data_IF_343100941900
#
_entry.id   IF_343100941900
#
_cell.length_a   1.000
_cell.length_b   1.000
_cell.length_c   1.000
_cell.angle_alpha   90.00
_cell.angle_beta   90.00
_cell.angle_gamma   90.00
#
_symmetry.space_group_name_H-M   'P 1'
#
loop_
_entity.id
_entity.type
_entity.pdbx_description
1 polymer ?
#
# COMPACT_ATOMS: atom_id res chain seq x y z
N UNK A 1 -26.38 28.36 8.47
CA UNK A 1 -25.47 27.06 8.23
C UNK A 1 -25.83 26.01 7.89
N UNK A 2 -25.37 25.90 6.64
CA UNK A 2 -25.46 24.31 6.05
C UNK A 2 -24.50 23.51 5.89
N UNK A 3 -24.19 22.86 6.76
CA UNK A 3 -23.35 21.67 7.31
C UNK A 3 -22.81 21.00 5.91
N UNK A 4 -22.15 21.82 4.86
CA UNK A 4 -21.44 21.02 3.89
C UNK A 4 -20.48 19.73 5.12
N UNK A 5 -21.16 18.24 5.01
CA UNK A 5 -20.48 17.48 5.47
C UNK A 5 -19.36 17.20 3.96
N UNK A 6 -18.23 17.19 4.82
CA UNK A 6 -17.04 16.79 3.65
C UNK A 6 -17.42 15.40 3.69
N UNK A 7 -17.70 14.75 2.23
CA UNK A 7 -17.53 13.19 1.97
C UNK A 7 -16.59 12.89 1.70
N UNK A 8 -16.16 11.45 2.51
CA UNK A 8 -14.96 10.97 1.67
C UNK A 8 -15.10 11.23 0.30
N UNK A 9 -13.29 11.35 -0.15
CA UNK A 9 -12.78 11.24 -1.51
C UNK A 9 -12.85 9.65 -2.05
N UNK A 10 -14.25 10.11 -3.61
CA UNK A 10 -13.89 8.44 -3.72
C UNK A 10 -13.33 7.35 -4.23
N UNK A 11 -13.13 6.09 -3.75
CA UNK A 11 -12.41 5.28 -3.69
C UNK A 11 -11.78 4.99 -5.75
N UNK A 12 -10.47 5.20 -6.01
CA UNK A 12 -10.50 5.03 -7.46
C UNK A 12 -10.72 3.51 -8.30
N UNK A 13 -11.05 2.98 -7.15
CA UNK A 13 -11.91 1.67 -7.53
C UNK A 13 -13.13 1.10 -6.64
N UNK A 14 -13.97 0.21 -7.06
CA UNK A 14 -14.98 -0.21 -5.95
C UNK A 14 -14.56 -1.11 -4.98
N UNK A 15 -14.47 -0.56 -3.87
CA UNK A 15 -14.35 -1.58 -2.28
C UNK A 15 -14.56 -2.43 -2.51
N UNK A 16 -13.77 -3.35 -1.89
CA UNK A 16 -14.34 -4.76 -0.99
C UNK A 16 -13.98 -4.63 0.38
N UNK A 17 -15.81 -5.06 1.14
CA UNK A 17 -15.67 -5.12 2.54
C UNK A 17 -15.01 -5.85 3.49
N UNK A 18 -13.68 -6.04 3.91
CA UNK A 18 -13.28 -6.92 4.83
C UNK A 18 -13.37 -6.98 6.17
N UNK A 19 -14.71 -6.34 6.36
CA UNK A 19 -14.45 -5.84 8.31
C UNK A 19 -12.95 -5.77 9.38
N UNK A 20 -13.03 -6.30 9.99
CA UNK A 20 -12.23 -5.85 10.77
C UNK A 20 -10.62 -6.76 10.39
N UNK A 21 -10.81 -7.40 9.66
CA UNK A 21 -9.48 -8.16 9.16
C UNK A 21 -8.49 -7.65 8.51
N UNK A 22 -6.89 -8.27 9.46
CA UNK A 22 -5.43 -7.56 9.74
C UNK A 22 -5.07 -7.59 8.07
N UNK A 23 -5.47 -8.69 7.26
CA UNK A 23 -5.16 -8.67 6.08
C UNK A 23 -5.98 -8.18 5.02
N UNK A 24 -5.51 -7.61 3.82
CA UNK A 24 -6.90 -7.16 3.04
C UNK A 24 -6.61 -7.34 1.52
N UNK A 25 -4.81 -7.69 1.31
CA UNK A 25 -4.55 -8.16 0.23
C UNK A 25 -3.41 -9.34 0.19
N UNK A 26 -3.53 -11.01 -0.14
CA UNK A 26 -2.36 -11.67 -0.17
C UNK A 26 -2.70 -12.23 -1.96
N UNK A 27 -1.56 -11.91 -2.43
CA UNK A 27 -1.14 -12.57 -3.72
C UNK A 27 0.28 -13.58 -3.87
N UNK A 28 -0.30 -14.61 -4.52
CA UNK A 28 0.83 -15.94 -5.16
C UNK A 28 0.86 -15.97 -6.15
N UNK A 29 1.68 -15.87 -6.91
CA UNK A 29 2.09 -16.09 -8.28
C UNK A 29 1.30 -15.24 -9.47
N UNK A 30 1.01 -13.52 -9.23
CA UNK A 30 0.40 -13.14 -10.37
C UNK A 30 0.80 -12.94 -11.56
N UNK A 31 0.24 -12.71 -12.42
CA UNK A 31 0.24 -12.36 -13.79
C UNK A 31 0.54 -10.65 -14.12
N UNK A 32 0.41 -9.99 -13.04
CA UNK A 32 -0.37 -8.63 -12.91
C UNK A 32 1.16 -7.86 -13.61
N UNK A 33 1.03 -7.45 -14.96
CA UNK A 33 2.29 -6.62 -15.70
C UNK A 33 1.71 -5.49 -15.76
N UNK A 34 0.46 -4.49 -15.27
CA UNK A 34 0.00 -3.84 -15.49
C UNK A 34 -0.39 -3.14 -14.37
N UNK A 35 -0.69 -1.77 -13.92
CA UNK A 35 -1.48 -1.74 -12.43
C UNK A 35 -2.51 -1.72 -12.43
N UNK A 36 -3.19 -2.34 -11.48
CA UNK A 36 -4.54 -2.94 -10.95
C UNK A 36 -4.62 -1.94 -9.43
N UNK A 37 -5.65 -2.09 -9.44
CA UNK A 37 -6.42 -0.92 -8.46
C UNK A 37 -7.11 -1.61 -7.34
N UNK A 38 -6.11 -1.53 -5.99
CA UNK A 38 -6.90 -2.14 -4.95
C UNK A 38 -7.71 -1.56 -3.87
N UNK A 39 -8.97 -1.87 -3.55
CA UNK A 39 -9.76 -0.75 -2.68
C UNK A 39 -10.70 -1.68 -1.58
N UNK A 40 -10.52 -1.24 -0.16
CA UNK A 40 -11.38 -1.96 0.48
C UNK A 40 -12.04 -0.74 1.49
N UNK A 41 -12.84 -1.31 2.22
CA UNK A 41 -13.43 -0.79 3.41
C UNK A 41 -12.76 -2.09 4.97
N UNK A 42 -12.62 -1.08 5.75
CA UNK A 42 -11.44 -1.98 6.73
C UNK A 42 -12.50 -0.84 8.16
N UNK A 43 -13.28 -2.23 9.04
CA UNK A 43 -13.59 -1.69 10.71
C UNK A 43 -12.64 -1.81 11.47
N UNK A 44 -11.84 -0.54 11.99
CA UNK A 44 -11.07 -0.63 12.97
C UNK A 44 -11.43 -1.42 14.11
N UNK A 45 -11.03 -2.65 14.68
CA UNK A 45 -11.11 -3.47 15.72
C UNK A 45 -10.73 -2.73 17.33
N UNK A 46 -9.86 -1.55 17.11
CA UNK A 46 -9.36 -1.17 18.31
C UNK A 46 -8.65 0.34 17.87
N UNK A 47 -9.28 1.03 19.12
CA UNK A 47 -8.31 2.61 18.85
C UNK A 47 -7.01 2.65 19.65
N UNK A 48 -6.15 3.47 18.58
CA UNK A 48 -4.74 3.43 18.84
C UNK A 48 -4.11 3.49 17.91
N UNK A 49 -2.64 3.20 17.71
CA UNK A 49 -1.68 3.11 15.97
C UNK A 49 -2.02 1.69 15.44
N UNK A 50 -1.96 2.19 14.19
CA UNK A 50 -2.27 1.09 13.14
C UNK A 50 -0.71 1.33 12.00
N UNK A 51 -0.65 0.16 11.80
CA UNK A 51 0.40 0.31 10.30
C UNK A 51 -0.21 0.03 9.03
N UNK A 52 -0.17 0.47 7.82
CA UNK A 52 -0.38 0.02 7.17
C UNK A 52 1.08 -0.51 6.14
N UNK A 53 1.07 -1.90 6.23
CA UNK A 53 1.82 -2.77 6.34
C UNK A 53 1.96 -3.07 4.57
N UNK A 54 2.84 -2.59 3.69
CA UNK A 54 3.26 -4.25 2.37
C UNK A 54 4.34 -4.84 2.18
N UNK A 55 4.16 -5.76 2.54
CA UNK A 55 5.48 -6.79 1.98
C UNK A 55 5.15 -7.72 0.85
N UNK A 56 6.12 -7.22 0.21
CA UNK A 56 6.14 -7.77 -1.53
C UNK A 56 7.16 -8.06 -1.86
N UNK A 57 7.55 -9.46 -2.67
CA UNK A 57 8.26 -9.72 -3.36
C UNK A 57 8.20 -10.16 -4.44
N UNK A 58 9.10 -10.26 -5.68
CA UNK A 58 9.16 -10.61 -6.73
C UNK A 58 10.66 -11.05 -7.59
N UNK A 59 10.74 -12.34 -7.35
CA UNK A 59 12.14 -12.61 -8.04
C UNK A 59 12.11 -13.14 -9.26
N UNK A 60 13.07 -12.76 -10.23
CA UNK A 60 14.34 -11.50 -9.72
C UNK A 60 13.31 -10.14 -10.24
N UNK A 61 12.50 -9.45 -10.51
CA UNK A 61 12.07 -8.52 -10.77
C UNK A 61 11.84 -7.76 -9.60
N UNK A 62 10.50 -6.93 -9.37
CA UNK A 62 10.29 -5.51 -8.46
C UNK A 62 8.41 -5.71 -8.56
N UNK A 63 8.35 -5.31 -7.43
CA UNK A 63 7.15 -4.91 -7.22
C UNK A 63 6.92 -3.19 -7.54
N UNK A 64 5.83 -2.41 -8.03
CA UNK A 64 5.79 -1.30 -8.45
C UNK A 64 4.33 -0.60 -7.18
N UNK A 65 4.61 -0.07 -6.68
CA UNK A 65 3.15 0.88 -5.56
C UNK A 65 3.05 2.23 -6.27
N UNK A 66 2.26 2.50 -6.46
CA UNK A 66 1.56 3.91 -6.28
C UNK A 66 0.27 4.38 -5.46
N UNK A 67 0.18 5.53 -5.59
CA UNK A 67 -1.49 5.81 -4.87
C UNK A 67 -1.91 5.22 -3.95
N UNK A 68 -1.29 5.27 -2.98
CA UNK A 68 -1.67 4.67 -1.87
C UNK A 68 -2.83 5.40 -0.96
N UNK A 69 -3.92 5.05 -0.44
CA UNK A 69 -4.11 5.80 0.70
C UNK A 69 -5.20 5.41 1.60
N UNK A 70 -5.67 6.07 2.69
CA UNK A 70 -6.58 6.06 3.75
C UNK A 70 -7.07 6.83 3.95
N UNK A 71 -8.34 6.71 4.15
CA UNK A 71 -9.34 7.89 4.53
C UNK A 71 -10.87 7.66 5.68
N UNK A 72 -10.64 8.40 7.05
CA UNK A 72 -11.48 8.22 7.43
C UNK A 72 -12.73 9.85 7.03
N UNK A 73 -13.80 9.45 6.55
CA UNK A 73 -15.01 10.51 5.82
C UNK A 73 -13.57 10.70 4.70
N UNK A 74 -13.76 12.65 5.22
CA UNK A 74 -13.08 13.40 4.09
C UNK A 74 -11.33 13.47 4.25
N UNK A 75 -10.85 13.13 5.52
CA UNK A 75 -9.78 12.99 6.63
C UNK A 75 -8.69 11.86 5.95
N UNK A 76 -7.55 12.39 4.75
CA UNK A 76 -6.44 11.47 4.34
C UNK A 76 -5.41 11.38 6.29
N UNK A 77 -5.41 9.89 6.05
CA UNK A 77 -4.87 9.51 7.31
C UNK A 77 -3.14 9.49 7.17
N UNK A 78 -2.69 9.39 5.81
CA UNK A 78 -1.20 9.02 5.50
C UNK A 78 -0.78 10.47 4.87
N UNK A 79 0.63 10.20 4.75
CA UNK A 79 1.49 11.63 3.93
C UNK A 79 2.30 11.03 2.84
N UNK A 80 3.19 11.47 1.85
CA UNK A 80 3.62 11.30 0.71
C UNK A 80 3.05 9.90 0.00
N UNK A 81 1.68 9.79 -0.16
CA UNK A 81 1.17 9.02 -0.32
C UNK A 81 0.93 8.16 -1.91
N UNK A 82 1.58 9.20 -2.69
CA UNK A 82 2.51 8.92 -4.56
C UNK A 82 3.57 9.15 -4.32
N UNK A 83 4.68 9.24 -3.38
CA UNK A 83 5.83 9.30 -3.08
C UNK A 83 6.53 10.51 -4.11
N UNK A 84 5.85 11.26 -4.71
CA UNK A 84 5.68 12.38 -4.98
C UNK A 84 7.00 13.23 -4.65
N UNK A 85 7.11 13.37 -3.26
CA UNK A 85 8.19 13.97 -2.53
C UNK A 85 9.65 13.46 -3.01
N UNK A 86 9.63 12.49 -3.65
CA UNK A 86 11.01 11.90 -4.38
C UNK A 86 11.61 11.34 -3.24
N UNK A 87 11.10 11.19 -2.03
CA UNK A 87 11.72 10.40 -1.06
C UNK A 87 10.85 9.39 -0.18
N UNK A 88 11.40 7.89 0.11
CA UNK A 88 10.89 7.26 0.50
C UNK A 88 9.85 7.44 1.91
N UNK A 89 10.35 8.57 2.71
CA UNK A 89 10.12 9.24 3.90
C UNK A 89 8.60 9.93 3.59
N UNK A 90 7.68 9.58 4.76
CA UNK A 90 7.83 9.03 5.95
C UNK A 90 7.61 7.69 6.09
N UNK A 91 7.44 7.21 4.93
CA UNK A 91 7.76 5.29 4.91
C UNK A 91 8.87 4.24 5.44
N UNK A 92 8.10 3.79 6.19
CA UNK A 92 9.43 2.67 7.25
C UNK A 92 9.89 1.64 6.54
N UNK A 93 11.06 1.48 6.00
CA UNK A 93 11.64 0.50 5.50
C UNK A 93 12.19 -0.79 6.18
N UNK A 94 11.50 -2.25 6.31
CA UNK A 94 12.05 -3.42 7.10
C UNK A 94 12.21 -4.38 6.74
N UNK A 95 13.19 -5.16 6.64
CA UNK A 95 13.41 -6.66 6.01
C UNK A 95 13.59 -7.70 6.92
N UNK A 96 12.40 -7.86 7.35
CA UNK A 96 12.14 -8.65 8.34
C UNK A 96 12.84 -10.33 8.25
N UNK A 97 12.78 -10.45 6.86
CA UNK A 97 13.75 -12.14 6.88
C UNK A 97 14.92 -11.43 6.55
N UNK A 98 15.74 -10.89 7.10
CA UNK A 98 17.00 -10.68 7.44
C UNK A 98 17.58 -10.27 5.85
N UNK A 99 18.78 -9.58 5.84
CA UNK A 99 19.41 -8.67 4.15
C UNK A 99 18.75 -9.28 3.21
N UNK A 100 18.42 -8.57 2.25
CA UNK A 100 17.60 -9.30 1.06
C UNK A 100 18.94 -8.76 -0.02
N UNK A 101 18.87 -9.30 -1.01
CA UNK A 101 19.58 -8.63 -2.34
C UNK A 101 19.22 -7.84 -3.15
N UNK A 102 19.30 -7.01 -4.03
CA UNK A 102 18.22 -6.09 -4.85
C UNK A 102 18.09 -4.62 -4.19
N UNK A 103 17.44 -4.17 -4.47
CA UNK A 103 17.16 -2.76 -4.29
C UNK A 103 15.66 -2.15 -3.58
N UNK A 104 15.20 -2.67 -2.14
CA UNK A 104 14.26 -3.13 -1.72
C UNK A 104 13.58 -1.49 -1.49
N UNK A 105 12.07 -1.79 -1.58
CA UNK A 105 11.58 -0.50 -0.72
C UNK A 105 12.08 0.70 -1.19
N UNK A 106 12.53 1.38 -2.54
CA UNK A 106 13.44 2.26 -3.13
C UNK A 106 12.02 3.25 -3.96
N UNK A 107 12.47 4.74 -4.06
CA UNK A 107 11.80 5.39 -4.98
C UNK A 107 12.35 5.53 -6.43
N UNK A 108 11.36 5.34 -7.52
CA UNK A 108 11.95 5.67 -9.00
C UNK A 108 11.15 6.44 -9.48
N UNK A 109 11.38 7.48 -10.67
CA UNK A 109 11.06 8.04 -11.94
C UNK A 109 10.21 7.50 -13.12
N UNK A 110 10.00 6.05 -12.78
CA UNK A 110 9.64 5.62 -13.88
C UNK A 110 8.86 4.38 -13.87
N UNK A 111 7.87 4.40 -14.76
CA UNK A 111 6.66 3.72 -15.11
C UNK A 111 5.99 4.06 -13.61
N UNK A 112 5.58 4.69 -13.31
CA UNK A 112 4.72 4.78 -11.93
C UNK A 112 3.49 5.28 -12.97
N UNK A 113 2.34 5.13 -11.90
CA UNK A 113 0.97 5.16 -11.96
C UNK A 113 0.31 6.36 -12.42
N UNK A 114 0.86 6.98 -11.32
CA UNK A 114 0.54 8.78 -11.88
C UNK A 114 1.70 9.66 -11.51
N UNK A 115 1.49 10.87 -11.40
CA UNK A 115 2.80 11.95 -10.88
C UNK A 115 4.37 11.41 -11.37
N UNK A 116 5.09 11.62 -10.88
CA UNK A 116 6.37 11.58 -10.90
C UNK A 116 7.22 10.44 -10.46
N UNK A 117 6.47 10.29 -9.40
CA UNK A 117 6.97 9.57 -8.45
C UNK A 117 6.52 8.01 -7.98
N UNK A 118 7.44 7.04 -7.89
CA UNK A 118 6.91 5.70 -7.19
C UNK A 118 7.22 5.24 -6.50
N UNK A 119 6.96 4.05 -5.51
CA UNK A 119 7.91 3.01 -4.89
C UNK A 119 8.36 1.60 -5.38
N UNK A 120 9.52 1.65 -5.94
CA UNK A 120 9.73 0.30 -5.97
C UNK A 120 10.92 -0.81 -5.61
N UNK A 121 9.98 -1.90 -5.38
CA UNK A 121 10.49 -2.88 -4.71
C UNK A 121 11.27 -4.05 -5.06
N UNK A 122 12.68 -4.05 -5.69
CA UNK A 122 12.95 -4.83 -6.13
C UNK A 122 13.64 -5.54 -5.33
N UNK A 123 13.88 -6.14 -4.25
CA UNK A 123 14.22 -7.45 -3.13
C UNK A 123 14.44 -8.61 -3.90
N UNK A 124 15.84 -8.99 -3.76
CA UNK A 124 16.17 -11.02 -4.21
C UNK A 124 16.56 -11.94 -3.33
N UNK A 125 15.85 -12.86 -2.89
CA UNK A 125 15.46 -13.50 -2.08
C UNK A 125 14.68 -13.66 -0.56
N UNK A 126 14.32 -12.70 -0.74
CA UNK A 126 13.27 -12.29 0.60
C UNK A 126 12.31 -11.21 0.24
N UNK A 127 11.14 -11.01 1.24
CA UNK A 127 10.40 -10.23 0.89
C UNK A 127 10.77 -9.00 1.72
N UNK A 128 10.57 -7.76 1.13
CA UNK A 128 10.96 -6.72 1.97
C UNK A 128 9.41 -6.14 2.66
N UNK A 129 9.47 -5.14 3.29
CA UNK A 129 7.96 -4.61 4.01
C UNK A 129 8.51 -3.08 3.88
N UNK A 130 7.60 -2.36 3.39
CA UNK A 130 7.43 -0.88 3.72
C UNK A 130 6.00 -0.30 4.63
N UNK A 131 5.99 0.31 5.51
CA UNK A 131 4.54 0.75 6.38
C UNK A 131 4.93 1.96 6.81
N UNK A 132 3.28 3.05 6.70
CA UNK A 132 3.02 4.20 7.38
C UNK A 132 2.18 3.47 8.70
N UNK A 133 2.42 4.19 10.12
CA UNK A 133 1.42 4.25 10.69
C UNK A 133 0.59 5.44 10.71
N UNK A 134 -0.53 5.43 11.11
CA UNK A 134 -1.71 6.42 11.47
C UNK A 134 -2.53 5.86 12.66
N UNK A 135 -3.10 6.59 13.44
CA UNK A 135 -4.21 6.16 14.90
C UNK A 135 -5.22 6.04 14.09
N UNK A 136 -5.83 5.06 14.78
CA UNK A 136 -7.34 4.49 14.32
C UNK A 136 -8.28 4.77 14.96
N UNK A 137 -9.26 4.68 15.17
CA UNK A 137 -10.82 4.74 16.27
C UNK A 137 -11.73 3.43 16.28
N UNK A 138 -11.53 2.58 17.17
CA UNK A 138 -12.79 1.70 17.26
C UNK A 138 -13.95 1.89 16.47
N UNK A 139 -14.46 0.95 15.99
CA UNK A 139 -15.50 0.90 15.17
C UNK A 139 -15.82 1.48 14.17
N UNK A 140 -14.80 3.04 13.66
CA UNK A 140 -14.63 3.51 12.43
C UNK A 140 -14.18 2.82 10.80
N UNK A 141 -14.87 2.73 9.95
CA UNK A 141 -14.50 2.52 8.86
C UNK A 141 -13.66 2.96 7.98
N UNK A 142 -12.76 2.81 7.46
CA UNK A 142 -11.79 3.17 6.63
C UNK A 142 -11.74 2.64 5.32
N UNK A 143 -11.49 4.02 4.48
CA UNK A 143 -11.22 3.47 2.99
C UNK A 143 -9.93 3.59 2.31
N UNK A 144 -9.42 2.08 2.36
CA UNK A 144 -8.03 1.55 1.86
C UNK A 144 -8.00 1.53 0.39
N UNK A 145 -6.96 2.17 -0.07
CA UNK A 145 -6.60 2.12 -1.82
C UNK A 145 -5.53 1.93 -2.06
N UNK A 146 -4.83 1.48 -3.05
CA UNK A 146 -3.85 1.50 -3.51
C UNK A 146 -3.77 0.91 -5.18
N UNK A 147 -2.26 1.79 -6.09
CA UNK A 147 -2.15 0.96 -7.44
C UNK A 147 -0.73 0.39 -7.15
N UNK A 148 -1.18 -1.51 -7.56
CA UNK A 148 0.04 -2.37 -7.41
C UNK A 148 0.54 -2.63 -9.09
N UNK A 149 1.21 -3.12 -9.83
CA UNK A 149 1.84 -3.96 -10.31
C UNK A 149 3.52 -4.68 -10.68
N UNK A 150 3.72 -5.71 -11.05
CA UNK A 150 4.58 -6.53 -11.12
C UNK A 150 5.48 -6.18 -12.37
N UNK A 151 6.61 -5.68 -12.24
CA UNK A 151 7.55 -5.44 -13.01
C UNK A 151 7.61 -6.52 -14.61
N UNK A 152 7.58 -7.51 -14.02
CA UNK A 152 7.41 -9.06 -15.38
C UNK A 152 6.80 -9.42 -14.63
N UNK A 153 6.59 -11.08 -15.59
CA UNK A 153 6.51 -12.31 -15.20
C UNK A 153 7.66 -13.27 -14.36
N UNK A 154 7.67 -13.14 -12.68
CA UNK A 154 8.63 -14.06 -11.92
C UNK A 154 8.04 -15.20 -11.82
N UNK A 155 9.06 -15.90 -11.49
CA UNK A 155 9.60 -17.35 -10.51
C UNK A 155 8.66 -17.26 -9.14
N UNK A 156 9.02 -16.44 -8.57
CA UNK A 156 7.78 -15.67 -6.91
C UNK A 156 8.00 -14.44 -7.72
N UNK A 157 6.47 -14.15 -7.09
CA UNK A 157 5.53 -13.40 -6.97
C UNK A 157 5.34 -13.37 -6.17
N UNK A 158 4.77 -12.15 -4.58
CA UNK A 158 3.94 -12.33 -3.96
C UNK A 158 3.55 -10.98 -3.16
N UNK A 159 3.09 -10.44 -2.55
CA UNK A 159 2.36 -9.54 -2.06
C UNK A 159 1.22 -9.81 -1.27
N UNK A 160 1.39 -9.29 0.32
CA UNK A 160 0.62 -8.86 1.15
C UNK A 160 0.59 -7.87 2.21
N UNK A 161 -0.71 -7.52 2.18
CA UNK A 161 -1.26 -5.61 2.51
C UNK A 161 -1.77 -6.03 4.22
N UNK A 162 -1.43 -5.50 5.33
CA UNK A 162 -2.11 -5.40 6.58
C UNK A 162 -2.29 -4.64 7.00
N UNK A 163 -3.15 -4.47 7.76
CA UNK A 163 -3.26 -3.29 9.07
C UNK A 163 -3.24 -4.19 10.33
N UNK A 164 -2.09 -3.74 11.34
CA UNK A 164 -1.65 -4.00 12.29
C UNK A 164 -0.93 -3.01 13.63
#
# INVERSE_FOLDING_TARGET
LSLLTATTPAAPCVPTSVGSASTLLTISSPTIITYSCYAYTWMSPTTGPVNLTFELRNDPTQWVLDDTSIYDGAVQMLTNIGFETGSLSPWVRTTPYGPCGGTPGSITNSSCHSGTYCMYDGSLGCADQISQQFTATAGKVYVVSFWLRAGTLAPVTTATVTLS
#
